data_IF_631546924648
#
_entry.id   IF_631546924648
#
_cell.length_a   1.000
_cell.length_b   1.000
_cell.length_c   1.000
_cell.angle_alpha   90.00
_cell.angle_beta   90.00
_cell.angle_gamma   90.00
#
_symmetry.space_group_name_H-M   'P 1'
#
loop_
_entity.id
_entity.type
_entity.pdbx_description
1 polymer ?
#
# COMPACT_ATOMS: atom_id res chain seq x y z
N UNK A 1 -17.07 30.25 -1.97
CA UNK A 1 -16.54 28.59 -1.92
C UNK A 1 -16.62 28.27 -3.11
N UNK A 2 -15.40 27.42 -2.97
CA UNK A 2 -15.01 26.75 -4.41
C UNK A 2 -15.93 25.06 -4.59
N UNK A 3 -15.98 25.18 -5.99
CA UNK A 3 -16.59 23.76 -6.01
C UNK A 3 -15.24 22.74 -6.05
N UNK A 4 -15.74 21.63 -5.36
CA UNK A 4 -14.68 20.68 -5.07
C UNK A 4 -14.86 19.41 -5.98
N UNK A 5 -14.10 19.64 -7.04
CA UNK A 5 -14.32 18.17 -8.31
C UNK A 5 -13.04 17.18 -8.11
N UNK A 6 -13.84 15.83 -7.42
CA UNK A 6 -12.87 14.94 -7.01
C UNK A 6 -13.85 14.11 -6.39
N UNK A 7 -12.85 12.99 -5.44
CA UNK A 7 -13.34 12.44 -4.42
C UNK A 7 -13.67 13.32 -3.28
N UNK A 8 -14.24 12.44 -2.26
CA UNK A 8 -14.41 13.45 -0.86
C UNK A 8 -13.13 13.32 -0.49
N UNK A 9 -12.59 14.35 0.27
CA UNK A 9 -11.37 14.79 1.33
C UNK A 9 -10.72 13.70 1.68
N UNK A 10 -12.03 12.94 2.74
CA UNK A 10 -11.82 11.51 3.23
C UNK A 10 -10.98 10.70 2.65
N UNK A 11 -11.67 10.27 1.31
CA UNK A 11 -11.12 8.99 0.42
C UNK A 11 -9.73 9.43 0.31
N UNK A 12 -9.26 10.82 0.03
CA UNK A 12 -8.19 11.43 -0.53
C UNK A 12 -6.94 10.82 0.62
N UNK A 13 -7.25 11.45 2.10
CA UNK A 13 -6.84 11.00 3.56
C UNK A 13 -6.58 9.68 3.22
N UNK A 14 -7.76 8.94 3.31
CA UNK A 14 -7.42 7.43 3.54
C UNK A 14 -7.22 6.44 2.10
N UNK A 15 -6.49 7.01 1.37
CA UNK A 15 -6.06 6.25 0.02
C UNK A 15 -4.25 6.68 -0.61
N UNK A 16 -4.22 7.60 0.19
CA UNK A 16 -2.94 8.96 0.04
C UNK A 16 -2.02 8.22 0.91
N UNK A 17 -1.99 7.09 1.88
CA UNK A 17 -0.65 6.23 2.12
C UNK A 17 -0.86 4.96 1.44
N UNK A 18 -0.27 3.98 1.35
CA UNK A 18 -0.36 2.73 0.59
C UNK A 18 -0.46 1.61 1.71
N UNK A 19 -0.06 1.67 2.73
CA UNK A 19 -0.26 1.04 3.79
C UNK A 19 -2.17 0.69 4.13
N UNK A 20 -2.58 1.90 4.47
CA UNK A 20 -4.20 2.37 4.50
C UNK A 20 -4.88 1.92 4.05
N UNK A 21 -4.75 2.13 2.12
CA UNK A 21 -5.15 1.45 1.08
C UNK A 21 -5.16 0.37 1.45
N UNK A 22 -3.77 -0.49 1.25
CA UNK A 22 -3.91 -2.13 1.36
C UNK A 22 -4.61 -2.79 1.77
N UNK A 23 -4.82 -1.81 3.34
CA UNK A 23 -6.00 -2.86 4.46
C UNK A 23 -7.32 -2.17 3.93
N UNK A 24 -8.14 -1.20 3.67
CA UNK A 24 -8.83 -0.38 2.99
C UNK A 24 -9.12 -1.25 1.77
N UNK A 25 -8.32 -1.74 1.01
CA UNK A 25 -8.68 -2.90 -0.46
C UNK A 25 -8.89 -4.61 0.10
N UNK A 26 -8.01 -5.00 1.39
CA UNK A 26 -8.47 -5.84 1.96
C UNK A 26 -9.85 -6.24 2.29
N UNK A 27 -10.22 -5.14 3.60
CA UNK A 27 -11.19 -5.05 3.99
C UNK A 27 -12.72 -5.16 3.06
N UNK A 28 -12.63 -4.83 1.89
CA UNK A 28 -13.65 -4.48 0.74
C UNK A 28 -13.59 -5.78 -0.28
N UNK A 29 -12.31 -6.89 0.06
CA UNK A 29 -12.18 -8.14 -0.55
C UNK A 29 -11.95 -7.88 -2.25
N UNK A 30 -11.22 -6.93 -2.03
CA UNK A 30 -10.32 -6.83 -3.26
C UNK A 30 -9.04 -7.39 -3.73
N UNK A 31 -8.95 -8.17 -5.04
CA UNK A 31 -7.40 -8.75 -5.22
C UNK A 31 -6.29 -7.93 -4.84
N UNK A 32 -5.73 -8.65 -3.94
CA UNK A 32 -4.70 -7.91 -3.35
C UNK A 32 -3.39 -8.82 -4.10
N UNK A 33 -2.03 -8.10 -5.26
CA UNK A 33 -0.93 -8.93 -5.46
C UNK A 33 -0.06 -9.04 -3.69
N UNK A 34 0.96 -10.22 -3.57
CA UNK A 34 1.64 -10.12 -2.37
C UNK A 34 2.21 -9.34 -2.02
N UNK A 35 2.70 -9.00 -1.12
CA UNK A 35 3.04 -8.31 -0.05
C UNK A 35 3.21 -8.24 1.37
N UNK A 36 3.87 -7.27 1.68
CA UNK A 36 4.29 -7.08 3.66
C UNK A 36 3.00 -6.55 3.57
N UNK A 37 2.48 -7.21 4.72
CA UNK A 37 0.71 -6.24 5.02
C UNK A 37 0.99 -5.08 5.82
N UNK A 38 2.34 -4.90 6.10
CA UNK A 38 2.75 -3.41 7.19
C UNK A 38 4.15 -2.78 6.42
N UNK A 39 4.63 -1.66 6.80
CA UNK A 39 5.90 -0.84 6.28
C UNK A 39 6.82 -2.32 6.87
N UNK A 40 7.99 -2.54 5.76
CA UNK A 40 8.96 -3.32 6.95
C UNK A 40 9.84 -2.04 7.72
N UNK A 41 10.86 -2.95 8.62
CA UNK A 41 11.33 -2.20 10.13
C UNK A 41 12.94 -2.25 9.22
N UNK A 42 13.24 -3.10 8.15
CA UNK A 42 14.84 -3.24 7.31
C UNK A 42 14.99 -4.08 6.03
N UNK A 43 16.26 -4.00 5.99
CA UNK A 43 16.35 -5.21 4.76
C UNK A 43 16.26 -6.90 5.14
N UNK A 44 16.01 -7.28 6.16
CA UNK A 44 16.26 -8.50 6.78
C UNK A 44 14.82 -9.11 5.98
N UNK A 45 13.89 -8.32 6.61
CA UNK A 45 12.21 -8.75 5.85
C UNK A 45 11.73 -8.35 4.59
N UNK A 46 12.67 -7.90 4.05
CA UNK A 46 12.84 -7.58 2.31
C UNK A 46 13.02 -8.75 1.58
N UNK A 47 14.50 -9.33 2.72
CA UNK A 47 15.18 -10.71 2.42
C UNK A 47 14.62 -11.99 2.10
N UNK A 48 13.41 -11.88 3.30
CA UNK A 48 12.74 -12.77 3.62
C UNK A 48 11.71 -12.81 2.44
N UNK A 49 11.35 -12.37 2.36
CA UNK A 49 9.66 -11.90 1.61
C UNK A 49 10.39 -12.20 -0.04
N UNK A 50 11.53 -11.69 -0.47
CA UNK A 50 12.35 -12.59 -1.90
C UNK A 50 11.94 -13.99 -1.90
N UNK A 51 13.01 -14.22 -0.57
CA UNK A 51 13.28 -15.67 -0.41
C UNK A 51 11.89 -16.81 -0.42
N UNK A 52 10.21 -15.79 0.10
CA UNK A 52 9.44 -16.81 0.22
C UNK A 52 8.60 -16.64 -1.18
N UNK A 53 8.76 -15.20 -1.79
CA UNK A 53 7.90 -15.04 -3.37
C UNK A 53 7.98 -15.29 -4.17
N UNK A 54 10.00 -15.36 -4.11
CA UNK A 54 10.85 -15.23 -5.51
C UNK A 54 11.31 -13.92 -6.50
N UNK A 55 12.21 -13.83 -6.83
CA UNK A 55 12.30 -12.57 -7.40
C UNK A 55 11.59 -12.47 -8.79
N UNK A 56 11.37 -11.29 -9.82
CA UNK A 56 11.69 -9.52 -8.60
C UNK A 56 11.08 -9.93 -7.84
N UNK A 57 11.09 -8.85 -7.04
CA UNK A 57 10.12 -7.80 -6.04
C UNK A 57 10.28 -6.09 -5.78
N UNK A 58 9.34 -5.65 -5.80
CA UNK A 58 9.51 -4.28 -6.05
C UNK A 58 9.16 -3.63 -4.70
N UNK A 59 10.28 -2.82 -4.37
CA UNK A 59 10.08 -1.74 -3.03
C UNK A 59 9.27 -0.53 -2.91
N UNK A 60 8.38 -0.10 -2.44
CA UNK A 60 7.65 0.78 -2.62
C UNK A 60 7.87 1.66 -1.53
N UNK A 61 7.86 3.19 -1.35
CA UNK A 61 7.22 4.18 -0.56
C UNK A 61 6.31 4.31 -0.24
N UNK A 62 5.46 4.23 1.61
CA UNK A 62 4.43 4.40 1.44
C UNK A 62 3.80 5.67 1.27
N UNK A 63 4.44 7.05 1.01
CA UNK A 63 3.92 7.69 0.68
C UNK A 63 4.43 8.44 -0.72
N UNK A 64 5.09 7.34 -1.56
CA UNK A 64 5.60 7.47 -2.74
C UNK A 64 4.47 8.51 -4.08
N UNK A 65 4.81 8.86 -4.61
CA UNK A 65 4.19 8.81 -6.56
C UNK A 65 4.02 8.05 -6.91
#
# INVERSE_FOLDING_TARGET
>A
GLTWIGPPPAAIRDLGDKVAARHIAQRAGAPLVAGTPDPVSGADEVLTFAQQHGLPIAIKAAFGG
#
